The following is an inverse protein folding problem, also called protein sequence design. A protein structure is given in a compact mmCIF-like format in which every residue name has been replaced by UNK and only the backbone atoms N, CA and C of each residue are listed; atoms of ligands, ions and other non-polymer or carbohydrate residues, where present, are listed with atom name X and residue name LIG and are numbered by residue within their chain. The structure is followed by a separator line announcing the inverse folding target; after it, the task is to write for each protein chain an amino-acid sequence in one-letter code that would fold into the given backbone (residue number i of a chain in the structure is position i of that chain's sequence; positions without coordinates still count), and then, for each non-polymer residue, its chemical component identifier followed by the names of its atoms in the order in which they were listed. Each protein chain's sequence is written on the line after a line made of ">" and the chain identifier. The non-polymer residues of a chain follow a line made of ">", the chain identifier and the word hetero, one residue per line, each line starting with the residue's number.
data_IF_292514329022
#
_entry.id   IF_292514329022
#
_cell.length_a   1.000
_cell.length_b   1.000
_cell.length_c   1.000
_cell.angle_alpha   90.00
_cell.angle_beta   90.00
_cell.angle_gamma   90.00
#
_symmetry.space_group_name_H-M   'P 1'
#
loop_
_entity.id
_entity.type
_entity.pdbx_description
1 polymer ?
#
# COMPACT_ATOMS: atom_id res chain seq x y z
N UNK A 1 26.47 26.74 -3.03
CA UNK A 1 27.61 25.91 -4.28
C UNK A 1 27.16 24.37 -3.57
N UNK A 2 26.45 23.84 -4.38
CA UNK A 2 25.57 22.77 -4.82
C UNK A 2 26.32 21.45 -4.83
N UNK A 3 28.58 21.79 -4.53
CA UNK A 3 28.87 20.86 -5.30
C UNK A 3 29.43 19.98 -3.73
N UNK A 4 29.11 20.26 -2.22
CA UNK A 4 29.44 19.88 -1.08
C UNK A 4 28.47 18.97 -0.43
N UNK A 5 28.45 17.73 -1.55
CA UNK A 5 27.74 16.75 -0.68
C UNK A 5 28.93 15.66 -0.07
N UNK A 6 29.27 15.35 1.19
CA UNK A 6 30.09 14.45 1.66
C UNK A 6 30.03 13.24 1.33
N UNK A 7 29.00 12.86 1.16
CA UNK A 7 28.90 11.30 0.08
C UNK A 7 29.69 11.00 -1.11
N UNK A 8 30.96 11.07 -1.14
CA UNK A 8 31.48 10.43 -2.55
C UNK A 8 31.02 8.80 -2.88
N UNK A 9 29.95 8.99 -3.60
CA UNK A 9 29.91 7.77 -4.69
C UNK A 9 30.96 7.08 -5.38
N UNK A 10 31.30 5.97 -5.20
CA UNK A 10 32.19 5.38 -5.81
C UNK A 10 31.74 5.33 -7.66
N UNK A 11 32.51 5.61 -8.22
CA UNK A 11 32.10 5.79 -9.49
C UNK A 11 31.53 4.87 -10.08
N UNK A 12 30.51 4.30 -10.94
CA UNK A 12 29.94 3.12 -11.42
C UNK A 12 30.85 2.85 -12.25
N UNK A 13 31.28 1.60 -12.23
CA UNK A 13 32.44 0.31 -12.75
C UNK A 13 31.15 -0.43 -13.66
N UNK A 14 30.81 0.36 -14.39
CA UNK A 14 30.17 -0.81 -15.75
C UNK A 14 28.96 -1.32 -15.96
N UNK A 15 28.97 -1.26 -17.20
CA UNK A 15 27.72 -2.19 -17.41
C UNK A 15 27.43 -3.15 -16.73
N UNK A 16 25.93 -3.06 -16.23
CA UNK A 16 25.24 -4.56 -15.56
C UNK A 16 25.13 -5.76 -16.84
N UNK A 17 26.00 -6.83 -16.23
CA UNK A 17 25.77 -7.65 -17.43
C UNK A 17 24.81 -8.90 -16.82
N UNK A 18 23.82 -9.08 -17.26
CA UNK A 18 22.80 -10.43 -17.68
C UNK A 18 23.63 -11.47 -17.12
N UNK A 19 22.88 -12.32 -15.79
CA UNK A 19 23.05 -13.23 -15.98
C UNK A 19 23.67 -13.95 -16.85
N UNK A 20 25.17 -15.46 -16.52
CA UNK A 20 25.61 -16.07 -17.93
C UNK A 20 24.51 -17.09 -17.93
N UNK A 21 23.24 -16.93 -17.71
CA UNK A 21 22.45 -17.41 -18.37
C UNK A 21 20.80 -17.08 -19.26
N UNK A 22 21.51 -15.95 -19.13
CA UNK A 22 20.15 -14.46 -19.55
C UNK A 22 20.31 -14.94 -21.91
N UNK A 23 19.56 -15.38 -22.06
CA UNK A 23 18.85 -15.51 -23.26
C UNK A 23 18.51 -14.56 -23.81
N UNK A 24 19.58 -13.50 -24.69
CA UNK A 24 18.74 -12.39 -25.19
C UNK A 24 17.70 -12.71 -26.64
N UNK A 25 17.14 -11.77 -26.60
CA UNK A 25 16.05 -11.55 -27.66
C UNK A 25 16.60 -12.31 -29.44
N UNK A 26 18.35 -12.15 -29.35
CA UNK A 26 18.82 -12.78 -30.69
C UNK A 26 19.70 -13.70 -30.07
N UNK A 27 19.40 -14.13 -29.29
CA UNK A 27 19.97 -15.78 -28.88
C UNK A 27 19.11 -17.32 -29.39
N UNK A 28 19.87 -17.95 -30.02
CA UNK A 28 19.08 -19.37 -30.59
C UNK A 28 18.66 -20.21 -30.00
N UNK A 29 19.00 -19.77 -28.46
CA UNK A 29 18.51 -20.66 -27.27
C UNK A 29 16.83 -20.35 -27.25
N UNK A 30 15.85 -21.20 -27.40
CA UNK A 30 14.80 -21.35 -27.62
C UNK A 30 14.11 -20.13 -26.55
N UNK A 31 13.18 -19.04 -26.75
CA UNK A 31 12.67 -18.10 -26.51
C UNK A 31 12.45 -17.87 -24.82
N UNK A 32 12.51 -16.50 -24.28
CA UNK A 32 12.04 -16.51 -22.89
C UNK A 32 11.24 -16.87 -22.30
N UNK A 33 11.07 -18.07 -21.88
CA UNK A 33 9.88 -19.15 -21.72
C UNK A 33 10.38 -18.82 -19.93
N UNK A 34 9.85 -17.71 -19.24
CA UNK A 34 9.63 -17.17 -17.67
C UNK A 34 9.02 -18.72 -17.12
N UNK A 35 8.09 -18.81 -17.48
CA UNK A 35 7.43 -19.91 -16.86
C UNK A 35 8.23 -21.29 -16.83
N UNK A 36 8.83 -21.73 -17.31
CA UNK A 36 10.18 -23.08 -16.95
C UNK A 36 10.96 -22.67 -15.86
N UNK A 37 11.20 -21.12 -15.35
CA UNK A 37 12.08 -20.77 -14.43
C UNK A 37 11.45 -21.01 -13.07
N UNK A 38 12.20 -22.48 -12.46
CA UNK A 38 11.71 -22.09 -11.04
C UNK A 38 11.77 -20.92 -10.19
N UNK A 39 10.93 -20.76 -9.58
CA UNK A 39 10.79 -19.37 -8.75
C UNK A 39 11.78 -19.52 -7.99
N UNK A 40 12.39 -18.06 -7.85
CA UNK A 40 13.66 -18.08 -7.02
C UNK A 40 12.86 -18.42 -5.48
N UNK A 41 13.77 -19.19 -4.65
CA UNK A 41 13.76 -19.39 -3.71
C UNK A 41 13.84 -18.55 -2.43
N UNK A 42 14.38 -17.61 -2.93
CA UNK A 42 14.07 -16.24 -2.26
C UNK A 42 12.78 -15.34 -2.63
N UNK A 43 12.41 -14.59 -1.58
CA UNK A 43 10.74 -14.06 -1.47
C UNK A 43 11.55 -12.54 -0.99
N UNK A 44 10.91 -11.30 -1.77
CA UNK A 44 10.47 -10.23 -0.49
C UNK A 44 9.90 -10.34 -0.17
N UNK A 45 10.38 -9.64 1.21
CA UNK A 45 8.86 -9.13 2.37
C UNK A 45 9.23 -7.17 2.04
N UNK A 46 8.29 -6.78 2.49
CA UNK A 46 8.27 -5.18 2.77
C UNK A 46 8.33 -4.92 4.23
N UNK A 47 9.49 -4.23 4.57
CA UNK A 47 10.13 -3.76 5.90
C UNK A 47 9.63 -2.14 6.36
N UNK A 48 9.56 -1.78 5.29
CA UNK A 48 9.14 -0.60 5.63
C UNK A 48 8.64 0.54 4.03
N UNK A 49 7.50 1.27 5.00
CA UNK A 49 7.51 2.31 3.50
C UNK A 49 8.08 3.90 4.14
N UNK A 50 8.46 4.80 3.28
CA UNK A 50 9.11 5.95 3.46
C UNK A 50 7.91 7.04 2.42
N UNK A 51 7.44 7.65 3.01
CA UNK A 51 6.37 9.19 2.55
C UNK A 51 5.26 8.60 3.01
N UNK A 52 4.68 10.04 3.19
CA UNK A 52 3.28 10.27 3.15
C UNK A 52 2.12 10.93 2.15
N UNK A 53 1.16 10.31 1.58
CA UNK A 53 0.39 11.39 0.76
C UNK A 53 -0.56 12.53 1.32
N UNK A 54 0.48 13.24 1.48
CA UNK A 54 -0.17 14.78 2.58
C UNK A 54 -0.77 15.52 1.06
N UNK A 55 -0.35 15.59 -0.11
CA UNK A 55 -0.95 16.53 -1.09
C UNK A 55 -1.96 16.24 -2.16
N UNK A 56 -2.03 14.63 -2.14
CA UNK A 56 -3.71 13.91 -2.46
C UNK A 56 -4.44 13.68 -1.97
N UNK A 57 -4.46 13.50 -0.64
CA UNK A 57 -5.50 13.12 -0.14
C UNK A 57 -5.57 14.09 1.64
N UNK A 58 -6.55 13.81 1.70
CA UNK A 58 -7.31 14.69 2.87
C UNK A 58 -7.69 14.02 4.57
N UNK A 59 -7.44 14.38 5.71
CA UNK A 59 -7.78 13.62 6.63
C UNK A 59 -7.58 12.08 6.75
N UNK A 60 -6.37 11.80 6.54
CA UNK A 60 -5.40 10.18 6.06
C UNK A 60 -4.69 10.05 7.17
N UNK A 61 -4.96 10.72 8.02
CA UNK A 61 -3.58 10.59 9.18
C UNK A 61 -4.31 10.74 10.67
N UNK A 62 -4.74 9.12 11.59
CA UNK A 62 -5.32 9.18 12.85
C UNK A 62 -4.29 8.09 13.81
N UNK A 63 -4.64 8.41 15.05
CA UNK A 63 -3.99 7.75 16.25
C UNK A 63 -4.95 6.73 16.50
N UNK A 64 -5.15 5.07 16.31
CA UNK A 64 -5.73 4.06 17.04
C UNK A 64 -5.58 4.20 18.38
N UNK A 65 -6.42 3.17 18.92
CA UNK A 65 -6.63 2.71 20.24
C UNK A 65 -5.46 2.16 20.97
N UNK A 66 -4.65 2.00 20.49
CA UNK A 66 -3.10 1.76 21.09
C UNK A 66 -1.84 2.97 20.77
N UNK A 67 -2.33 4.00 20.45
CA UNK A 67 -1.77 5.37 20.26
C UNK A 67 -0.60 5.20 19.09
N UNK A 68 -0.64 3.76 18.26
CA UNK A 68 0.01 3.77 16.69
C UNK A 68 -0.70 5.27 15.41
N UNK A 69 0.25 5.43 15.09
CA UNK A 69 -0.23 6.09 13.85
C UNK A 69 -1.03 5.63 12.55
N UNK A 70 -1.87 6.09 12.09
CA UNK A 70 -2.36 5.12 10.80
C UNK A 70 -2.49 6.01 9.96
N UNK A 71 -2.35 5.50 8.95
CA UNK A 71 -2.46 6.27 7.76
C UNK A 71 -2.21 5.50 6.10
N UNK A 72 -2.06 6.15 5.01
CA UNK A 72 -2.23 5.38 3.67
C UNK A 72 -0.93 6.04 2.78
N UNK A 73 -0.53 5.09 2.36
CA UNK A 73 0.38 5.22 1.27
C UNK A 73 0.33 4.56 -0.06
N UNK A 74 -0.25 4.85 -1.46
CA UNK A 74 -0.60 4.11 -2.71
C UNK A 74 -1.68 3.30 -2.04
N UNK A 75 -1.44 2.01 -2.31
CA UNK A 75 -2.81 0.86 -2.46
C UNK A 75 -2.33 0.14 -1.01
N UNK A 76 -1.75 1.04 -0.14
CA UNK A 76 -1.53 -0.02 1.98
C UNK A 76 -1.54 1.15 2.72
N UNK A 77 -2.92 0.23 3.47
CA UNK A 77 -2.90 1.15 4.62
C UNK A 77 -1.71 0.66 5.62
N UNK A 78 -1.40 1.65 6.70
CA UNK A 78 -0.43 1.77 7.31
C UNK A 78 -0.25 2.18 9.07
N UNK A 79 0.05 1.03 9.94
CA UNK A 79 0.16 1.51 10.97
C UNK A 79 1.42 1.37 11.39
N UNK A 80 1.46 2.66 12.01
CA UNK A 80 2.76 2.76 12.14
C UNK A 80 3.36 2.82 13.93
N UNK A 81 4.06 1.85 14.37
CA UNK A 81 4.51 1.44 15.84
C UNK A 81 5.80 2.64 16.24
N UNK A 82 5.63 3.48 16.73
CA UNK A 82 6.60 4.71 16.67
C UNK A 82 7.80 4.06 18.00
N UNK A 83 7.24 3.46 18.94
CA UNK A 83 8.18 3.06 20.20
C UNK A 83 9.20 2.08 19.49
N UNK A 84 8.50 0.95 18.67
CA UNK A 84 9.14 0.13 18.28
C UNK A 84 9.74 0.17 16.82
N UNK A 85 9.52 1.54 15.77
CA UNK A 85 9.80 1.71 14.86
C UNK A 85 9.18 0.80 13.85
N UNK A 86 8.69 0.34 13.89
CA UNK A 86 7.69 -0.85 13.33
C UNK A 86 6.66 -0.29 12.05
N UNK A 87 6.38 -1.03 10.98
CA UNK A 87 5.29 -0.83 10.34
C UNK A 87 4.56 -2.39 9.83
N UNK A 88 2.89 -1.80 10.26
CA UNK A 88 2.35 -3.11 10.05
C UNK A 88 1.32 -3.14 8.59
N UNK A 89 1.31 -3.83 7.38
CA UNK A 89 0.56 -3.60 6.15
C UNK A 89 -0.85 -4.14 6.20
N UNK A 90 -2.07 -3.05 5.59
CA UNK A 90 -3.21 -3.48 5.15
C UNK A 90 -3.07 -3.67 3.40
N UNK A 91 -2.78 -4.76 2.92
CA UNK A 91 -2.30 -4.50 1.35
C UNK A 91 -3.46 -5.77 0.71
N UNK A 92 -4.48 -5.21 0.82
CA UNK A 92 -5.91 -6.12 0.48
C UNK A 92 -6.25 -5.21 -0.71
N UNK A 93 -6.15 -3.70 -1.11
CA UNK A 93 -6.36 -2.90 -2.04
C UNK A 93 -5.45 -3.39 -3.36
N UNK A 94 -5.68 -3.29 -4.54
CA UNK A 94 -5.58 -3.98 -5.69
C UNK A 94 -4.99 -2.36 -6.55
N UNK A 95 -5.70 -0.78 -6.08
CA UNK A 95 -5.17 0.20 -6.78
C UNK A 95 -4.96 1.37 -5.29
N UNK A 96 -4.58 2.11 -6.00
CA UNK A 96 -4.11 3.73 -5.44
C UNK A 96 -5.31 3.91 -4.06
N UNK A 97 -5.18 3.72 -2.78
CA UNK A 97 -6.00 4.13 -1.88
C UNK A 97 -5.85 6.12 -2.09
N UNK A 98 -7.20 6.57 -1.58
CA UNK A 98 -7.48 7.87 -2.05
C UNK A 98 -8.41 8.68 -0.39
N UNK A 99 -8.99 7.69 -0.28
CA UNK A 99 -10.12 7.95 1.04
C UNK A 99 -9.74 7.05 2.27
N UNK A 100 -9.66 7.54 3.85
CA UNK A 100 -9.19 6.97 5.12
C UNK A 100 -10.91 8.24 5.75
N UNK A 101 -10.85 7.21 7.03
CA UNK A 101 -11.48 7.36 8.02
C UNK A 101 -11.17 6.31 8.98
N UNK A 102 -11.37 6.50 10.56
CA UNK A 102 -11.35 5.68 11.48
C UNK A 102 -12.67 5.55 12.20
N UNK A 103 -12.81 4.69 12.66
CA UNK A 103 -13.82 4.02 13.32
C UNK A 103 -14.22 4.77 14.50
N UNK A 104 -15.17 5.56 15.13
CA UNK A 104 -15.23 5.61 16.50
C UNK A 104 -14.39 5.43 17.96
N UNK A 105 -14.54 3.97 17.62
CA UNK A 105 -13.44 3.06 18.59
C UNK A 105 -12.04 2.86 18.48
N UNK A 106 -11.50 4.19 17.54
CA UNK A 106 -10.18 3.39 17.18
C UNK A 106 -9.41 2.37 16.69
N UNK A 107 -10.30 1.70 16.47
CA UNK A 107 -9.76 0.23 16.07
C UNK A 107 -9.97 -0.20 14.61
N UNK A 108 -11.39 0.48 14.50
CA UNK A 108 -11.28 0.01 12.69
C UNK A 108 -11.12 1.21 11.89
N UNK A 109 -10.76 0.54 11.16
CA UNK A 109 -10.17 1.94 9.84
C UNK A 109 -11.34 1.59 8.42
N UNK A 110 -11.66 2.26 7.75
CA UNK A 110 -12.66 2.43 6.36
C UNK A 110 -11.60 3.26 5.13
N UNK A 111 -11.38 2.22 4.47
CA UNK A 111 -10.97 3.24 3.33
C UNK A 111 -10.97 2.94 1.86
N UNK A 112 -10.68 3.59 1.00
CA UNK A 112 -11.61 3.74 -0.56
C UNK A 112 -10.38 3.57 -1.43
N UNK A 113 -10.31 3.13 -2.79
CA UNK A 113 -9.15 2.91 -3.64
C UNK A 113 -9.95 3.99 -5.08
N UNK A 114 -8.97 3.92 -5.85
CA UNK A 114 -9.14 4.26 -7.49
C UNK A 114 -9.58 3.10 -7.97
N UNK A 115 -9.78 3.31 -9.51
CA UNK A 115 -9.97 2.18 -10.53
C UNK A 115 -10.93 2.12 -11.06
N UNK A 116 -11.38 1.40 -12.13
CA UNK A 116 -12.54 1.14 -12.86
C UNK A 116 -13.80 0.27 -12.47
N UNK A 117 -13.31 -0.97 -10.84
CA UNK A 117 -14.10 -0.83 -10.26
C UNK A 117 -13.41 -0.49 -8.94
N UNK A 118 -13.72 -0.09 -8.15
CA UNK A 118 -12.94 1.07 -7.24
C UNK A 118 -13.80 -0.11 -5.67
N UNK A 119 -13.04 -0.64 -5.04
CA UNK A 119 -13.51 -1.11 -4.03
C UNK A 119 -13.26 -0.15 -2.18
N UNK A 120 -14.13 -0.96 -1.65
CA UNK A 120 -14.17 0.03 0.25
C UNK A 120 -14.19 -1.47 1.07
N UNK A 121 -12.41 -1.10 1.34
CA UNK A 121 -12.19 -1.81 2.86
C UNK A 121 -12.82 -1.60 4.25
N UNK A 122 -13.24 -2.17 5.18
CA UNK A 122 -13.13 -1.97 6.29
C UNK A 122 -12.09 -3.05 6.80
N UNK A 123 -11.03 -2.50 7.56
CA UNK A 123 -10.51 -3.44 8.52
C UNK A 123 -9.81 -3.08 9.84
N UNK A 124 -8.58 -3.76 10.55
CA UNK A 124 -8.25 -3.88 12.16
C UNK A 124 -7.18 -2.94 11.65
N UNK A 125 -7.07 -2.01 12.21
CA UNK A 125 -5.40 -1.33 12.69
C UNK A 125 -4.81 -1.80 13.88
N UNK A 126 -5.72 -3.09 14.27
CA UNK A 126 -4.36 -3.94 15.38
C UNK A 126 -3.99 -5.03 14.42
N UNK A 127 -2.70 -5.25 14.65
CA UNK A 127 -2.21 -6.53 13.64
C UNK A 127 -2.70 -7.82 14.60
N UNK A 128 -2.87 -8.51 13.59
CA UNK A 128 -2.73 -9.91 14.18
C UNK A 128 -1.63 -10.79 14.48
N UNK A 129 -1.54 -11.95 15.48
CA UNK A 129 -0.20 -12.30 15.65
C UNK A 129 0.87 -12.20 15.23
N UNK A 130 0.64 -12.75 13.47
CA UNK A 130 1.46 -12.73 12.65
C UNK A 130 2.50 -11.10 12.33
N UNK A 131 1.65 -10.09 12.30
CA UNK A 131 1.78 -8.65 12.46
C UNK A 131 1.27 -8.39 10.73
N UNK A 132 -0.11 -8.85 10.43
CA UNK A 132 -0.97 -8.60 9.34
C UNK A 132 -1.97 -7.61 10.05
N UNK A 133 -2.22 -6.83 9.28
CA UNK A 133 -3.95 -5.68 9.26
C UNK A 133 -4.96 -6.11 8.50
N UNK A 134 -6.07 -7.26 9.29
CA UNK A 134 -7.01 -8.08 8.97
C UNK A 134 -8.09 -7.51 7.92
N UNK A 135 -8.55 -7.39 7.48
CA UNK A 135 -9.79 -7.25 6.40
C UNK A 135 -11.46 -8.11 6.93
N UNK A 136 -11.64 -7.04 7.86
CA UNK A 136 -13.08 -6.90 8.30
C UNK A 136 -14.55 -7.11 7.60
N UNK A 137 -14.10 -6.28 6.11
CA UNK A 137 -15.12 -5.95 5.33
C UNK A 137 -14.85 -5.63 3.74
N UNK A 138 -15.51 -6.43 2.84
CA UNK A 138 -15.25 -5.63 1.52
C UNK A 138 -16.62 -5.21 1.24
N UNK A 139 -16.87 -3.44 0.74
CA UNK A 139 -18.06 -3.16 0.13
C UNK A 139 -17.81 -2.60 -1.30
N UNK A 140 -18.36 -3.50 -2.18
CA UNK A 140 -18.27 -3.34 -3.81
C UNK A 140 -19.80 -2.82 -4.75
N UNK A 141 -19.79 -2.19 -5.06
CA UNK A 141 -20.73 -1.49 -5.45
C UNK A 141 -20.59 -2.04 -7.06
N UNK A 142 -21.26 -2.66 -8.45
CA UNK A 142 -20.66 -2.82 -9.51
C UNK A 142 -20.94 -1.17 -10.34
N UNK A 143 -21.64 -0.68 -9.62
CA UNK A 143 -22.20 0.34 -10.78
C UNK A 143 -20.82 1.42 -10.27
N UNK A 144 -20.54 1.32 -9.21
CA UNK A 144 -19.44 2.72 -8.68
C UNK A 144 -18.08 2.28 -10.14
N UNK A 145 -17.59 3.75 -10.25
CA UNK A 145 -16.74 3.60 -11.15
C UNK A 145 -15.49 4.98 -10.72
N UNK A 146 -14.23 4.59 -10.87
CA UNK A 146 -13.22 5.48 -11.15
C UNK A 146 -12.83 5.66 -9.73
N UNK A 147 -13.18 5.74 -8.66
CA UNK A 147 -13.11 6.38 -7.37
C UNK A 147 -13.47 6.13 -6.04
N UNK A 148 -13.63 5.80 -4.75
CA UNK A 148 -14.08 6.45 -3.59
C UNK A 148 -13.57 7.56 -3.03
N UNK A 149 -14.06 8.71 -3.59
CA UNK A 149 -13.10 10.02 -3.16
C UNK A 149 -13.91 10.19 -1.72
N UNK A 150 -13.98 10.08 -1.24
CA UNK A 150 -15.03 10.23 -0.05
C UNK A 150 -15.48 8.73 0.99
N UNK A 151 -14.60 8.42 2.30
CA UNK A 151 -15.45 7.33 2.99
C UNK A 151 -15.63 8.27 4.62
N UNK A 152 -16.64 7.63 5.51
CA UNK A 152 -16.98 8.11 6.69
C UNK A 152 -17.78 7.41 7.49
N UNK A 153 -17.58 7.14 8.36
CA UNK A 153 -18.07 5.99 9.77
C UNK A 153 -19.33 7.22 10.36
N UNK A 154 -20.64 6.71 10.43
CA UNK A 154 -21.35 7.22 11.26
C UNK A 154 -21.14 7.74 12.80
N UNK A 155 -21.06 8.53 13.13
CA UNK A 155 -20.95 8.97 14.90
C UNK A 155 -20.90 8.22 16.14
N UNK A 156 -21.78 6.71 15.76
CA UNK A 156 -22.07 5.81 16.25
C UNK A 156 -21.36 4.55 16.35
N UNK A 157 -21.03 4.59 14.78
CA UNK A 157 -19.99 3.70 14.10
C UNK A 157 -20.70 2.32 13.62
N UNK A 158 -22.04 2.59 13.27
CA UNK A 158 -22.74 1.38 12.91
C UNK A 158 -23.11 1.48 11.40
N UNK A 159 -22.95 2.72 10.56
CA UNK A 159 -22.51 2.55 9.52
C UNK A 159 -21.64 3.30 8.48
N UNK A 160 -21.54 3.39 7.20
CA UNK A 160 -20.19 3.71 6.03
C UNK A 160 -21.38 4.37 5.24
N UNK A 161 -20.85 5.72 5.44
CA UNK A 161 -21.21 6.81 3.90
C UNK A 161 -19.94 6.46 3.16
N UNK A 162 -20.06 6.41 1.87
CA UNK A 162 -19.26 6.47 1.04
C UNK A 162 -19.73 7.59 -0.27
N UNK A 163 -18.65 7.98 -1.32
CA UNK A 163 -18.74 8.59 -2.01
C UNK A 163 -18.03 8.37 -3.13
N UNK A 164 -18.15 8.18 -4.55
CA UNK A 164 -17.65 8.09 -5.61
C UNK A 164 -17.33 9.38 -6.52
N UNK A 165 -16.92 9.42 -7.78
CA UNK A 165 -16.37 9.78 -8.24
C UNK A 165 -17.31 9.31 -10.27
N UNK A 166 -17.83 9.79 -10.34
CA UNK A 166 -18.43 8.89 -11.34
C UNK A 166 -18.58 9.83 -12.71
N UNK A 167 -17.55 10.86 -12.63
CA UNK A 167 -18.06 12.06 -14.09
C UNK A 167 -17.27 12.05 -14.93
#
# INVERSE_FOLDING_TARGET
>A
DPHNDPIRYPPFKGFAFPPSDYIGPDDPRVTDDLSTLAAPGNALRRSFVFGYCGRKARSNLFYNADGRIVYHAAALGIVYDREAHAQSFFDAHDDDICSLDMHPDKVRMVSGQVGKSPKIYVWSSRPDANGNLQRLCLIHDPDQKRAIIGVSFSSTGSCVAAMGNDN
#
